data_IF_494568224551
#
_entry.id   IF_494568224551
#
_cell.length_a   1.000
_cell.length_b   1.000
_cell.length_c   1.000
_cell.angle_alpha   90.00
_cell.angle_beta   90.00
_cell.angle_gamma   90.00
#
_symmetry.space_group_name_H-M   'P 1'
#
loop_
_entity.id
_entity.type
_entity.pdbx_description
1 polymer ?
#
# COMPACT_ATOMS: atom_id res chain seq x y z
N UNK A 1 36.18 14.66 -17.79
CA UNK A 1 35.49 14.43 -17.29
C UNK A 1 34.25 14.47 -17.97
N UNK A 2 33.89 13.24 -18.31
CA UNK A 2 32.48 13.09 -19.57
C UNK A 2 30.90 13.67 -18.75
N UNK A 3 30.46 14.41 -19.29
CA UNK A 3 29.22 14.96 -18.85
C UNK A 3 28.37 13.73 -19.63
N UNK A 4 27.86 12.81 -18.66
CA UNK A 4 26.82 11.66 -18.93
C UNK A 4 25.49 12.81 -18.57
N UNK A 5 24.59 12.90 -19.66
CA UNK A 5 23.75 13.29 -20.15
C UNK A 5 22.48 12.73 -18.90
N UNK A 6 21.62 13.86 -17.65
CA UNK A 6 20.96 13.28 -16.32
C UNK A 6 19.93 12.43 -17.09
N UNK A 7 19.32 12.78 -18.20
CA UNK A 7 18.45 11.82 -18.87
C UNK A 7 19.03 10.30 -18.83
N UNK A 8 20.13 9.80 -19.53
CA UNK A 8 20.76 8.54 -20.02
C UNK A 8 20.91 8.00 -18.70
N UNK A 9 21.77 9.04 -17.58
CA UNK A 9 21.87 8.19 -16.19
C UNK A 9 20.45 8.39 -15.26
N UNK A 10 19.33 8.69 -15.38
CA UNK A 10 17.94 8.17 -15.06
C UNK A 10 17.46 6.81 -16.29
N UNK A 11 17.31 7.04 -17.03
CA UNK A 11 16.82 5.54 -17.84
C UNK A 11 17.91 4.55 -17.23
N UNK A 12 18.59 4.45 -17.25
CA UNK A 12 19.91 2.97 -16.77
C UNK A 12 19.72 3.23 -15.35
N UNK A 13 19.43 4.17 -14.15
CA UNK A 13 19.61 3.76 -12.86
C UNK A 13 18.23 3.82 -11.95
N UNK A 14 17.35 4.29 -12.74
CA UNK A 14 15.80 4.36 -12.15
C UNK A 14 14.96 3.09 -12.11
N UNK A 15 15.07 1.85 -12.86
CA UNK A 15 14.49 0.85 -12.81
C UNK A 15 15.05 0.01 -11.31
N UNK A 16 16.17 0.03 -10.83
CA UNK A 16 16.33 -0.12 -9.68
C UNK A 16 16.21 0.46 -8.52
N UNK A 17 16.31 1.87 -8.72
CA UNK A 17 15.27 3.00 -7.36
C UNK A 17 13.93 2.96 -7.50
N UNK A 18 13.13 2.88 -8.81
CA UNK A 18 11.79 2.41 -8.74
C UNK A 18 11.59 1.19 -7.84
N UNK A 19 12.32 0.25 -8.23
CA UNK A 19 11.98 -0.89 -6.99
C UNK A 19 12.02 -0.95 -5.89
N UNK A 20 13.11 -0.41 -5.34
CA UNK A 20 13.40 0.28 -3.74
C UNK A 20 12.09 1.05 -3.56
N UNK A 21 12.03 1.95 -4.24
CA UNK A 21 10.76 2.85 -3.91
C UNK A 21 9.20 2.00 -3.49
N UNK A 22 9.31 0.92 -4.73
CA UNK A 22 7.76 0.43 -4.75
C UNK A 22 7.72 -0.97 -3.61
N UNK A 23 8.87 -1.44 -3.12
CA UNK A 23 9.36 -1.95 -2.18
C UNK A 23 8.55 -0.93 -0.95
N UNK A 24 9.33 -0.12 -0.25
CA UNK A 24 9.39 0.63 1.12
C UNK A 24 7.79 1.17 0.68
N UNK A 25 7.38 1.52 -0.45
CA UNK A 25 5.51 2.17 -0.52
C UNK A 25 5.02 0.65 -0.47
N UNK A 26 5.09 -0.19 -0.31
CA UNK A 26 4.64 -2.01 0.08
C UNK A 26 5.00 -2.38 1.66
N UNK A 27 5.70 -1.43 2.18
CA UNK A 27 5.96 -2.03 3.58
C UNK A 27 6.75 -3.16 3.70
N UNK A 28 8.13 -2.95 2.54
CA UNK A 28 8.83 -4.12 2.36
C UNK A 28 10.09 -3.28 2.35
N UNK A 29 11.12 -4.19 2.81
CA UNK A 29 12.90 -3.52 3.14
C UNK A 29 13.48 -3.55 1.40
N UNK A 30 13.82 -2.34 1.14
CA UNK A 30 14.51 -2.36 -0.16
C UNK A 30 14.98 -3.21 -0.93
N UNK A 31 16.13 -3.36 0.16
CA UNK A 31 17.16 -4.36 -0.12
C UNK A 31 17.18 -5.94 0.23
N UNK A 32 16.00 -6.01 0.56
CA UNK A 32 15.54 -7.74 1.05
C UNK A 32 15.44 -8.23 -0.48
N UNK A 33 16.63 -9.64 -0.57
CA UNK A 33 16.15 -10.47 -1.56
C UNK A 33 15.00 -11.18 -1.19
N UNK A 34 13.76 -11.22 -2.69
CA UNK A 34 12.97 -11.78 -2.34
C UNK A 34 13.27 -12.90 -2.60
N UNK A 35 12.72 -14.40 -1.68
CA UNK A 35 13.01 -15.64 -2.05
C UNK A 35 12.09 -16.06 -2.63
N UNK A 36 12.92 -16.38 -3.94
CA UNK A 36 12.02 -17.45 -4.96
C UNK A 36 11.20 -19.00 -4.13
N UNK A 37 10.14 -19.11 -4.48
CA UNK A 37 9.39 -20.30 -3.85
C UNK A 37 10.25 -21.27 -4.38
N UNK A 38 10.47 -22.56 -3.83
CA UNK A 38 10.88 -23.85 -4.80
C UNK A 38 10.45 -24.90 -4.16
N UNK A 39 10.21 -25.91 -5.34
CA UNK A 39 10.16 -27.26 -4.85
C UNK A 39 11.30 -28.11 -4.34
N UNK A 40 12.40 -27.51 -3.66
CA UNK A 40 13.14 -28.44 -3.01
C UNK A 40 13.00 -28.34 -1.25
N UNK A 41 12.21 -27.86 -0.74
CA UNK A 41 11.53 -28.45 0.10
C UNK A 41 10.93 -29.55 0.32
N UNK A 42 10.16 -30.00 -1.17
CA UNK A 42 9.47 -31.51 -0.96
C UNK A 42 10.66 -32.75 -1.29
N UNK A 43 10.33 -34.22 -0.85
CA UNK A 43 11.05 -34.97 -1.23
C UNK A 43 11.23 -35.62 -2.86
N UNK A 44 12.12 -36.12 -3.17
CA UNK A 44 12.66 -36.24 -4.42
C UNK A 44 11.25 -37.13 -5.22
N UNK A 45 10.83 -37.92 -4.64
CA UNK A 45 9.53 -38.88 -5.05
C UNK A 45 8.82 -37.71 -5.62
N UNK A 46 7.78 -36.68 -4.45
CA UNK A 46 6.65 -35.88 -4.61
C UNK A 46 7.45 -35.02 -5.78
N UNK A 47 8.53 -34.49 -5.49
CA UNK A 47 9.02 -33.49 -6.44
C UNK A 47 8.86 -33.98 -7.89
N UNK A 48 9.38 -35.42 -8.22
CA UNK A 48 8.53 -36.15 -9.57
C UNK A 48 7.05 -36.10 -10.04
N UNK A 49 7.07 -36.44 -8.68
CA UNK A 49 4.81 -36.10 -9.30
C UNK A 49 4.39 -34.79 -9.21
N UNK A 50 5.19 -33.61 -8.51
CA UNK A 50 4.61 -32.27 -8.80
C UNK A 50 5.40 -32.16 -10.13
N UNK A 51 6.55 -32.45 -10.84
CA UNK A 51 6.62 -32.14 -12.27
C UNK A 51 6.09 -32.81 -13.21
N UNK A 52 5.71 -34.60 -12.84
CA UNK A 52 5.09 -34.72 -14.23
C UNK A 52 3.38 -33.95 -14.52
N UNK A 53 2.50 -33.71 -12.96
CA UNK A 53 1.86 -33.07 -13.73
C UNK A 53 2.05 -31.34 -13.73
N UNK A 54 3.29 -30.87 -13.95
CA UNK A 54 3.78 -29.49 -14.46
C UNK A 54 4.27 -30.18 -15.99
N UNK A 55 4.00 -30.89 -16.27
CA UNK A 55 5.12 -31.26 -17.76
C UNK A 55 3.45 -31.26 -19.04
N UNK A 56 2.15 -31.74 -18.10
CA UNK A 56 0.93 -31.79 -18.52
C UNK A 56 0.67 -30.43 -18.66
N UNK A 57 0.62 -29.35 -17.43
CA UNK A 57 -0.12 -28.31 -17.54
C UNK A 57 0.53 -26.83 -18.28
N UNK A 58 1.64 -27.34 -18.50
CA UNK A 58 2.95 -26.67 -19.55
C UNK A 58 3.43 -26.61 -20.66
N UNK A 59 2.25 -28.70 -21.19
CA UNK A 59 3.18 -29.14 -22.70
C UNK A 59 3.30 -27.96 -23.48
N UNK A 60 2.23 -26.84 -23.68
CA UNK A 60 3.08 -25.83 -24.90
C UNK A 60 4.35 -25.31 -24.55
N UNK A 61 4.81 -25.25 -23.45
CA UNK A 61 6.15 -24.39 -22.92
C UNK A 61 6.92 -25.43 -23.02
N UNK A 62 7.23 -26.85 -22.60
CA UNK A 62 8.15 -27.78 -22.65
C UNK A 62 8.34 -28.94 -23.91
N UNK A 63 9.43 -29.85 -23.71
CA UNK A 63 8.89 -30.48 -25.00
C UNK A 63 9.48 -30.32 -26.41
N UNK A 64 9.56 -28.80 -26.62
CA UNK A 64 9.38 -28.41 -28.10
C UNK A 64 10.36 -29.18 -28.66
N UNK A 65 10.61 -28.92 -30.29
CA UNK A 65 11.62 -29.82 -30.93
C UNK A 65 13.24 -28.46 -31.01
N UNK A 66 12.61 -27.31 -31.02
CA UNK A 66 13.87 -26.19 -30.89
C UNK A 66 13.96 -26.18 -29.13
N UNK A 67 14.89 -26.66 -28.34
CA UNK A 67 15.34 -26.34 -27.18
C UNK A 67 15.23 -25.13 -26.63
N UNK A 68 15.96 -23.91 -27.32
CA UNK A 68 15.62 -22.58 -27.07
C UNK A 68 14.37 -22.12 -26.58
N UNK A 69 13.24 -22.82 -27.22
CA UNK A 69 11.91 -21.79 -27.16
C UNK A 69 10.99 -23.01 -25.85
N UNK A 70 11.95 -23.34 -24.73
CA UNK A 70 11.06 -24.64 -23.72
C UNK A 70 11.95 -23.67 -22.37
N UNK A 71 10.93 -23.24 -21.62
CA UNK A 71 11.06 -22.82 -20.49
C UNK A 71 12.31 -23.75 -19.65
N UNK A 72 13.07 -22.57 -18.78
CA UNK A 72 14.04 -23.53 -17.92
C UNK A 72 13.22 -24.21 -16.76
N UNK A 73 13.81 -25.46 -16.46
CA UNK A 73 13.29 -25.99 -15.79
C UNK A 73 12.84 -25.65 -13.82
N UNK A 74 14.04 -24.88 -14.00
CA UNK A 74 13.65 -24.07 -12.76
C UNK A 74 12.86 -23.31 -12.62
N UNK A 75 12.77 -22.51 -13.64
CA UNK A 75 11.61 -21.49 -13.85
C UNK A 75 10.09 -22.08 -13.54
N UNK A 76 10.00 -23.71 -14.15
CA UNK A 76 8.63 -24.14 -14.83
C UNK A 76 8.43 -24.21 -13.16
N UNK A 77 9.78 -25.48 -12.57
CA UNK A 77 9.37 -25.38 -11.00
C UNK A 77 8.81 -24.09 -9.96
N UNK A 78 9.29 -23.21 -10.06
CA UNK A 78 8.90 -21.74 -9.34
C UNK A 78 7.52 -21.70 -9.42
N UNK A 79 7.09 -21.91 -11.14
CA UNK A 79 5.99 -21.04 -11.45
C UNK A 79 4.94 -22.18 -10.97
N UNK A 80 5.38 -24.03 -10.76
CA UNK A 80 4.34 -24.62 -10.19
C UNK A 80 4.25 -24.59 -8.94
N UNK A 81 5.28 -24.27 -8.37
CA UNK A 81 5.29 -23.55 -6.73
C UNK A 81 4.69 -22.55 -6.16
N UNK A 82 4.41 -21.59 -6.60
CA UNK A 82 3.94 -20.72 -6.74
C UNK A 82 2.28 -21.01 -7.24
N UNK A 83 1.98 -21.53 -8.22
CA UNK A 83 1.09 -22.17 -8.42
C UNK A 83 -0.14 -22.71 -7.86
N UNK A 84 0.40 -24.02 -7.08
CA UNK A 84 0.65 -24.61 -5.66
C UNK A 84 0.55 -24.34 -4.45
N UNK A 85 0.88 -23.41 -4.25
CA UNK A 85 0.51 -21.90 -2.59
C UNK A 85 -0.39 -21.59 -2.67
N UNK A 86 -0.95 -21.08 -3.87
CA UNK A 86 -2.22 -20.24 -4.09
C UNK A 86 -3.10 -21.02 -4.55
N UNK A 87 -3.17 -22.19 -5.15
CA UNK A 87 -4.14 -23.11 -5.21
C UNK A 87 -5.68 -23.33 -4.26
N UNK A 88 -5.32 -23.01 -3.07
CA UNK A 88 -6.85 -23.22 -2.24
C UNK A 88 -7.53 -21.57 -2.52
N UNK A 89 -6.66 -20.85 -2.54
CA UNK A 89 -7.34 -19.42 -2.74
C UNK A 89 -7.96 -19.03 -4.11
N UNK A 90 -7.24 -19.51 -5.28
CA UNK A 90 -7.76 -19.67 -6.06
C UNK A 90 -9.14 -20.69 -6.72
N UNK A 91 -9.00 -21.63 -5.76
CA UNK A 91 -10.23 -22.42 -6.20
C UNK A 91 -11.27 -21.90 -4.86
N UNK A 92 -11.48 -20.94 -3.62
CA UNK A 92 -12.09 -20.33 -2.85
C UNK A 92 -13.00 -18.62 -3.76
N UNK A 93 -11.97 -18.89 -4.72
CA UNK A 93 -12.20 -17.15 -5.50
C UNK A 93 -12.88 -17.90 -6.44
N UNK A 94 -12.48 -18.87 -7.08
CA UNK A 94 -13.67 -19.81 -8.74
C UNK A 94 -13.11 -20.76 -8.64
N UNK A 95 -13.70 -21.70 -7.96
CA UNK A 95 -13.72 -23.19 -8.03
C UNK A 95 -14.34 -23.39 -9.56
N UNK A 96 -14.97 -23.04 -10.55
CA UNK A 96 -15.58 -23.65 -12.13
C UNK A 96 -14.18 -22.64 -13.00
N UNK A 97 -13.02 -21.55 -12.08
CA UNK A 97 -12.32 -21.18 -13.30
C UNK A 97 -11.40 -21.99 -14.24
N UNK A 98 -10.89 -21.57 -15.13
CA UNK A 98 -10.41 -22.37 -16.17
C UNK A 98 -9.45 -22.69 -15.58
N UNK A 99 -8.70 -21.64 -14.90
CA UNK A 99 -7.14 -22.59 -14.21
C UNK A 99 -7.19 -23.47 -12.92
N UNK A 100 -8.25 -23.49 -12.24
CA UNK A 100 -8.25 -25.01 -11.14
C UNK A 100 -8.72 -25.84 -11.88
N UNK A 101 -10.11 -25.66 -13.01
CA UNK A 101 -10.40 -26.88 -13.66
C UNK A 101 -9.18 -27.66 -14.27
N UNK A 102 -7.81 -26.87 -14.99
CA UNK A 102 -7.34 -27.49 -15.94
C UNK A 102 -6.01 -27.89 -14.55
N UNK A 103 -5.69 -27.39 -13.67
CA UNK A 103 -4.80 -28.05 -12.77
C UNK A 103 -5.34 -29.15 -12.23
N UNK A 104 -6.50 -28.88 -11.64
CA UNK A 104 -7.69 -30.32 -11.39
C UNK A 104 -6.94 -31.82 -12.72
N UNK A 105 -7.35 -31.50 -13.86
CA UNK A 105 -7.45 -32.06 -14.68
C UNK A 105 -6.38 -32.75 -15.28
N UNK A 106 -5.45 -32.06 -14.97
CA UNK A 106 -3.91 -32.49 -15.48
C UNK A 106 -3.15 -33.53 -14.12
N UNK A 107 -3.87 -33.03 -13.35
CA UNK A 107 -3.19 -34.06 -11.61
C UNK A 107 -4.68 -34.89 -11.86
N UNK A 108 -5.54 -34.84 -12.24
CA UNK A 108 -6.25 -36.40 -12.75
C UNK A 108 -5.57 -36.62 -13.74
N UNK A 109 -5.24 -36.51 -15.02
CA UNK A 109 -4.45 -37.48 -15.95
C UNK A 109 -3.33 -38.14 -15.50
N UNK A 110 -2.91 -37.47 -14.34
CA UNK A 110 -1.51 -38.19 -13.68
C UNK A 110 -1.57 -39.18 -12.71
N UNK A 111 -2.87 -39.31 -12.61
CA UNK A 111 -3.52 -40.33 -12.25
C UNK A 111 -3.04 -39.56 -9.86
N UNK A 112 -2.98 -38.32 -9.79
CA UNK A 112 -3.18 -38.21 -8.56
C UNK A 112 -4.67 -37.35 -8.51
N UNK A 113 -4.80 -36.83 -7.00
CA UNK A 113 -6.04 -37.02 -6.41
C UNK A 113 -6.26 -35.39 -5.88
N UNK A 114 -6.80 -34.35 -6.08
CA UNK A 114 -7.08 -33.40 -5.85
C UNK A 114 -6.53 -33.05 -4.26
N UNK A 115 -6.65 -34.09 -3.55
CA UNK A 115 -6.21 -33.82 -2.24
C UNK A 115 -4.52 -33.31 -1.54
N UNK A 116 -4.25 -34.19 -2.70
CA UNK A 116 -2.45 -34.36 -2.73
C UNK A 116 -2.30 -32.76 -3.37
N UNK A 117 -2.39 -31.66 -4.49
CA UNK A 117 -2.76 -30.53 -4.58
C UNK A 117 -3.00 -29.98 -3.29
N UNK A 118 -3.88 -30.16 -2.82
CA UNK A 118 -4.05 -29.32 -1.04
C UNK A 118 -3.24 -29.62 -0.19
N UNK A 119 -2.36 -30.98 -0.19
CA UNK A 119 -1.40 -31.46 0.59
C UNK A 119 -0.01 -31.17 0.62
N UNK A 120 0.04 -30.92 -0.87
CA UNK A 120 1.32 -29.63 -1.16
C UNK A 120 1.04 -28.52 -1.46
N UNK A 121 -0.17 -27.70 -0.89
CA UNK A 121 -0.03 -26.41 -1.01
C UNK A 121 -0.28 -26.13 0.39
N UNK A 122 -0.59 -26.86 1.58
CA UNK A 122 -0.29 -26.63 2.59
C UNK A 122 1.08 -26.45 3.03
N UNK A 123 1.62 -27.76 2.70
CA UNK A 123 3.32 -27.89 3.08
C UNK A 123 3.74 -26.38 2.62
N UNK A 124 3.90 -26.11 1.15
CA UNK A 124 4.34 -24.79 0.98
C UNK A 124 3.75 -23.36 1.23
N UNK A 125 3.14 -23.51 2.28
CA UNK A 125 2.02 -22.41 2.95
C UNK A 125 3.33 -22.70 4.65
N UNK A 126 3.12 -23.85 4.85
CA UNK A 126 4.30 -23.71 5.89
C UNK A 126 5.48 -23.17 6.11
N UNK A 127 6.06 -23.90 4.89
CA UNK A 127 7.68 -23.75 5.03
C UNK A 127 8.08 -21.87 4.67
N UNK A 128 6.97 -21.64 4.13
CA UNK A 128 7.04 -19.86 3.52
C UNK A 128 6.71 -18.91 5.24
N UNK A 129 6.10 -19.59 6.14
CA UNK A 129 6.16 -18.74 6.94
C UNK A 129 7.39 -19.10 8.00
N UNK A 130 8.35 -19.96 8.22
CA UNK A 130 9.37 -20.37 8.56
C UNK A 130 10.30 -18.79 8.58
N UNK A 131 10.33 -18.11 8.87
CA UNK A 131 11.17 -16.66 9.61
C UNK A 131 12.13 -17.16 10.68
N UNK A 132 12.89 -17.13 10.64
CA UNK A 132 13.67 -17.46 11.89
C UNK A 132 14.02 -16.52 13.11
N UNK A 133 12.60 -16.65 14.18
CA UNK A 133 12.32 -15.86 15.58
C UNK A 133 13.74 -15.98 15.91
N UNK A 134 14.11 -14.71 16.20
CA UNK A 134 14.70 -14.24 17.15
C UNK A 134 14.65 -14.45 18.41
N UNK A 135 14.32 -15.32 19.23
CA UNK A 135 14.09 -15.27 20.41
C UNK A 135 14.91 -14.18 21.33
N UNK A 136 13.81 -13.18 21.69
CA UNK A 136 13.92 -12.41 22.64
C UNK A 136 12.60 -12.76 23.78
N UNK A 137 12.80 -13.70 24.35
CA UNK A 137 11.40 -13.65 25.43
C UNK A 137 10.96 -12.39 26.32
N UNK A 138 9.50 -11.94 25.83
CA UNK A 138 8.98 -11.28 27.02
C UNK A 138 7.49 -11.85 26.51
N UNK A 139 6.65 -12.56 27.21
CA UNK A 139 5.25 -12.20 27.30
C UNK A 139 4.76 -11.17 27.76
N UNK A 140 2.87 -11.19 28.14
CA UNK A 140 2.10 -11.84 27.23
C UNK A 140 1.15 -10.84 26.59
N UNK A 141 0.54 -11.56 25.06
CA UNK A 141 -0.91 -11.19 24.75
C UNK A 141 -1.15 -9.30 24.78
N UNK A 142 -0.80 -8.49 23.75
CA UNK A 142 -1.85 -7.86 22.92
C UNK A 142 -1.79 -8.16 21.73
N UNK A 143 -3.58 -8.13 21.54
CA UNK A 143 -3.80 -7.89 20.28
C UNK A 143 -3.12 -7.17 19.08
N UNK A 144 -2.92 -8.20 18.12
CA UNK A 144 -1.81 -7.72 16.83
C UNK A 144 -3.34 -6.86 15.69
N UNK A 145 -4.39 -6.60 16.14
CA UNK A 145 -5.24 -6.54 15.35
C UNK A 145 -5.77 -5.15 15.07
N UNK A 146 -5.27 -3.83 15.52
CA UNK A 146 -4.97 -2.48 14.93
C UNK A 146 -3.43 -1.92 15.56
N UNK A 147 -2.91 -1.22 14.08
CA UNK A 147 -1.81 -0.39 14.56
C UNK A 147 -2.13 0.64 15.33
N UNK A 148 -1.47 0.78 16.46
CA UNK A 148 -1.80 1.26 17.56
C UNK A 148 -1.68 3.02 17.58
N UNK A 149 -1.01 2.88 16.56
CA UNK A 149 -0.79 4.81 15.85
C UNK A 149 -2.43 4.97 15.36
N UNK A 150 -2.85 4.57 14.50
CA UNK A 150 -4.45 4.88 13.90
C UNK A 150 -4.98 4.91 14.81
N UNK A 151 -5.46 4.13 15.70
CA UNK A 151 -6.39 4.38 17.10
C UNK A 151 -5.65 5.93 18.19
N UNK A 152 -4.67 5.88 18.37
CA UNK A 152 -4.05 7.41 19.07
C UNK A 152 -4.55 8.58 18.08
N UNK A 153 -4.36 8.47 16.53
CA UNK A 153 -4.60 9.39 15.35
C UNK A 153 -6.14 9.94 15.56
N UNK A 154 -6.72 8.61 15.56
CA UNK A 154 -8.17 8.88 15.35
C UNK A 154 -8.51 9.53 16.99
N UNK A 155 -7.74 9.02 18.64
CA UNK A 155 -8.43 10.15 19.32
C UNK A 155 -7.66 10.97 19.56
N UNK A 156 -6.82 11.68 18.86
CA UNK A 156 -6.27 13.34 18.89
C UNK A 156 -7.55 14.07 18.03
N UNK A 157 -7.85 13.49 16.94
CA UNK A 157 -8.53 13.81 15.98
C UNK A 157 -10.03 14.68 16.56
N UNK A 158 -10.76 13.19 17.30
CA UNK A 158 -11.50 13.65 18.15
C UNK A 158 -11.63 15.05 19.50
N UNK A 159 -9.97 14.72 20.33
CA UNK A 159 -9.86 15.85 21.01
C UNK A 159 -9.97 16.93 20.13
N UNK A 160 -9.34 16.75 18.81
CA UNK A 160 -9.18 18.58 18.07
C UNK A 160 -10.50 18.85 17.87
N UNK A 161 -11.53 18.15 17.37
CA UNK A 161 -12.95 18.37 17.38
C UNK A 161 -13.90 19.19 18.27
N UNK A 162 -13.61 18.25 19.64
CA UNK A 162 -14.44 19.20 20.83
C UNK A 162 -14.02 20.28 21.31
N UNK A 163 -12.33 20.69 21.06
CA UNK A 163 -11.90 21.62 21.48
C UNK A 163 -12.21 22.78 20.42
N UNK A 164 -12.43 22.44 18.92
CA UNK A 164 -12.54 23.51 18.04
C UNK A 164 -14.35 23.83 18.23
N UNK A 165 -15.30 23.01 18.77
CA UNK A 165 -16.77 22.95 19.13
C UNK A 165 -16.57 23.87 20.63
N UNK A 166 -16.03 23.55 21.34
CA UNK A 166 -15.59 24.13 22.64
C UNK A 166 -15.47 25.86 22.03
N UNK A 167 -13.98 26.26 21.36
CA UNK A 167 -14.24 27.42 21.05
C UNK A 167 -14.92 28.26 20.40
N UNK A 168 -15.52 27.45 19.53
CA UNK A 168 -17.38 27.71 18.61
C UNK A 168 -18.04 28.39 19.59
N UNK A 169 -18.93 27.50 20.42
CA UNK A 169 -19.52 27.87 21.19
C UNK A 169 -19.11 28.75 22.03
N UNK A 170 -17.75 29.38 22.57
CA UNK A 170 -17.50 30.64 23.26
C UNK A 170 -16.83 31.65 22.48
N UNK A 171 -16.89 31.61 21.03
CA UNK A 171 -17.34 32.60 20.07
C UNK A 171 -18.60 33.07 19.90
N UNK A 172 -19.60 32.24 19.62
CA UNK A 172 -20.58 32.65 19.19
C UNK A 172 -21.64 33.19 20.69
N UNK A 173 -20.71 32.86 21.92
CA UNK A 173 -21.73 33.40 23.01
C UNK A 173 -21.06 34.55 23.41
N UNK A 174 -19.39 34.86 23.07
CA UNK A 174 -18.95 36.24 22.79
C UNK A 174 -19.49 36.97 22.40
N UNK A 175 -19.42 36.89 20.86
CA UNK A 175 -20.47 37.46 19.73
C UNK A 175 -21.96 38.29 20.24
N UNK A 176 -22.50 37.09 20.31
CA UNK A 176 -24.14 37.52 21.12
C UNK A 176 -23.71 38.35 22.25
N UNK A 177 -22.56 38.15 23.19
CA UNK A 177 -22.60 39.53 24.37
C UNK A 177 -21.95 41.09 23.94
N UNK A 178 -21.48 40.78 22.79
CA UNK A 178 -20.66 42.01 21.85
C UNK A 178 -22.23 42.81 20.96
N UNK A 179 -23.36 42.02 20.84
CA UNK A 179 -24.09 42.46 19.78
C UNK A 179 -25.17 42.98 20.82
N UNK A 180 -25.17 42.49 22.18
CA UNK A 180 -26.31 43.14 23.00
C UNK A 180 -25.99 44.37 23.75
N UNK A 181 -24.29 44.27 23.93
CA UNK A 181 -24.25 45.24 24.63
C UNK A 181 -24.16 46.75 23.12
N UNK A 182 -24.25 46.39 22.33
CA UNK A 182 -24.13 47.37 21.05
C UNK A 182 -25.39 47.92 21.21
N UNK A 183 -26.55 46.99 21.39
CA UNK A 183 -28.23 47.40 21.21
C UNK A 183 -28.51 48.57 22.58
N UNK A 184 -27.44 48.63 23.29
CA UNK A 184 -28.11 49.37 24.75
C UNK A 184 -27.89 50.86 24.80
N UNK A 185 -27.14 51.05 23.28
CA UNK A 185 -26.96 52.92 23.19
C UNK A 185 -28.12 53.33 21.89
N UNK A 186 -28.73 54.33 22.93
CA UNK A 186 -29.07 55.35 21.91
C UNK A 186 -29.41 56.93 22.46
N UNK A 187 -29.66 57.75 21.86
CA UNK A 187 -28.68 58.91 21.31
C UNK A 187 -28.71 60.62 22.12
N UNK A 188 -27.94 61.02 21.97
CA UNK A 188 -27.89 62.56 22.36
C UNK A 188 -26.52 63.72 22.04
N UNK A 189 -26.78 63.90 21.16
CA UNK A 189 -25.69 65.07 20.93
C UNK A 189 -25.02 65.95 21.84
N UNK A 190 -24.12 66.81 21.85
CA UNK A 190 -23.99 68.28 21.29
C UNK A 190 -22.68 68.85 21.42
N UNK A 191 -21.88 69.11 20.58
CA UNK A 191 -20.91 70.60 20.24
C UNK A 191 -19.85 70.30 20.88
N UNK A 192 -18.85 70.31 20.02
CA UNK A 192 -17.69 71.70 19.54
C UNK A 192 -16.01 71.52 19.33
N UNK A 193 -16.15 72.67 18.14
CA UNK A 193 -14.63 72.34 17.43
C UNK A 193 -13.27 72.23 17.75
N UNK A 194 -12.20 71.43 17.33
CA UNK A 194 -11.32 72.48 16.87
C UNK A 194 -10.16 71.88 16.02
N UNK A 195 -9.41 72.46 15.34
CA UNK A 195 -8.99 72.36 13.86
C UNK A 195 -7.41 71.14 14.01
N UNK A 196 -6.87 70.59 13.35
CA UNK A 196 -5.47 69.79 13.54
C UNK A 196 -4.90 69.38 12.06
N UNK A 197 -4.59 69.97 10.90
CA UNK A 197 -4.02 69.58 9.89
C UNK A 197 -3.05 68.59 9.44
N UNK A 198 -2.68 67.80 9.07
CA UNK A 198 -1.62 67.04 8.87
C UNK A 198 -1.80 65.81 8.12
N UNK A 199 -2.06 65.64 6.54
CA UNK A 199 -1.34 64.47 5.70
C UNK A 199 0.07 64.38 5.20
N UNK A 200 0.76 63.19 4.36
CA UNK A 200 1.38 61.95 4.73
C UNK A 200 2.85 61.38 4.45
N UNK A 201 3.37 60.70 3.89
CA UNK A 201 2.75 59.27 3.66
C UNK A 201 4.10 58.30 3.80
N UNK A 202 3.30 56.63 3.85
CA UNK A 202 4.98 55.73 3.20
C UNK A 202 3.98 54.03 3.10
N UNK A 203 4.54 54.04 1.59
CA UNK A 203 5.08 53.15 1.20
C UNK A 203 4.26 51.84 0.75
N UNK A 204 3.03 51.39 0.12
CA UNK A 204 3.23 50.17 -0.52
C UNK A 204 3.09 48.70 0.10
N UNK A 205 2.16 48.06 0.31
CA UNK A 205 2.58 46.74 0.07
C UNK A 205 1.10 45.98 -0.87
N UNK A 206 1.54 46.00 -1.99
CA UNK A 206 0.32 45.22 -3.07
C UNK A 206 0.10 43.46 -2.00
N UNK A 207 -1.41 43.72 -1.88
CA UNK A 207 -1.68 41.99 -1.58
C UNK A 207 -2.24 41.68 -2.50
N UNK A 208 -1.35 40.90 -3.77
CA UNK A 208 -1.81 40.52 -4.30
C UNK A 208 -2.87 39.20 -4.58
N UNK A 209 -4.23 38.66 -4.90
CA UNK A 209 -5.10 38.65 -3.97
C UNK A 209 -4.56 36.93 -4.41
N UNK A 210 -4.89 35.99 -3.05
CA UNK A 210 -4.57 34.80 -2.67
C UNK A 210 -5.72 33.99 -4.24
N UNK A 211 -5.08 33.75 -5.53
CA UNK A 211 -5.44 32.69 -6.50
C UNK A 211 -5.83 31.62 -5.43
N UNK A 212 -7.08 30.88 -5.36
CA UNK A 212 -7.38 29.69 -4.76
C UNK A 212 -6.90 28.77 -5.99
N UNK A 213 -6.44 27.21 -4.54
CA UNK A 213 -5.50 26.32 -5.27
C UNK A 213 -6.11 25.59 -6.48
N UNK A 214 -7.78 26.02 -6.03
CA UNK A 214 -8.55 25.36 -6.91
C UNK A 214 -9.31 25.76 -8.23
N UNK A 215 -8.38 26.80 -8.78
CA UNK A 215 -8.44 27.77 -9.89
C UNK A 215 -7.61 27.06 -11.04
N UNK A 216 -6.14 26.87 -10.05
CA UNK A 216 -4.96 26.83 -11.07
C UNK A 216 -5.26 24.97 -11.88
N UNK A 217 -6.05 23.91 -11.49
CA UNK A 217 -5.85 22.64 -11.31
C UNK A 217 -7.48 22.28 -12.27
N UNK A 218 -8.49 23.10 -12.97
CA UNK A 218 -9.52 22.72 -13.39
C UNK A 218 -9.81 23.93 -14.47
N UNK A 219 -8.74 24.66 -15.25
CA UNK A 219 -8.77 25.26 -16.49
C UNK A 219 -8.07 24.34 -17.40
#
# INVERSE_FOLDING_TARGET
MTATNKAFAYVFNTPSEDHKVARVLSSRDPEAKVPLLSLDSFDSDTQTRIRSVASALFVTSLGLKTAQYNVNARVVDTLMAYLLRHYPELKSLASDGLAVQRMEACTIEKGLCVSELLAWSSHLSTCASTKPENTKTTDPATDITTPPIFLHQAALIEQLIQVNQKLDTRLTTMEANIYNKSKRTPPGEDASEDAGNGEPPVKRRRTSAATSLKDAWFS
#
